data_IF_615181232364
#
_entry.id   IF_615181232364
#
_cell.length_a   1.000
_cell.length_b   1.000
_cell.length_c   1.000
_cell.angle_alpha   90.00
_cell.angle_beta   90.00
_cell.angle_gamma   90.00
#
_symmetry.space_group_name_H-M   'P 1'
#
loop_
_entity.id
_entity.type
_entity.pdbx_description
1 polymer ?
#
# COMPACT_ATOMS: atom_id res chain seq x y z
N UNK A 1 8.74 20.26 -5.27
CA UNK A 1 7.27 20.05 -5.17
C UNK A 1 7.35 19.90 -6.83
N UNK A 2 6.95 18.89 -7.63
CA UNK A 2 6.27 18.44 -8.98
C UNK A 2 5.84 17.15 -9.59
N UNK A 3 5.17 17.44 -10.56
CA UNK A 3 4.50 16.75 -10.81
C UNK A 3 5.09 15.33 -11.62
N UNK A 4 4.94 14.22 -11.12
CA UNK A 4 5.23 12.84 -11.99
C UNK A 4 4.41 12.13 -12.85
N UNK A 5 4.74 11.65 -13.65
CA UNK A 5 4.02 10.69 -14.47
C UNK A 5 4.66 9.94 -14.97
N UNK A 6 4.20 8.36 -14.44
CA UNK A 6 4.56 7.17 -14.29
C UNK A 6 4.14 6.07 -14.40
N UNK A 7 4.12 4.96 -14.03
CA UNK A 7 3.81 3.57 -13.63
C UNK A 7 4.13 3.76 -11.71
N UNK A 8 3.07 3.84 -11.03
CA UNK A 8 3.11 3.33 -9.21
C UNK A 8 3.68 2.57 -9.02
N UNK A 9 4.80 2.10 -8.24
CA UNK A 9 4.31 0.94 -7.73
C UNK A 9 4.84 0.78 -5.97
N UNK A 10 4.15 0.04 -5.49
CA UNK A 10 4.27 -0.36 -3.83
C UNK A 10 5.60 -1.01 -3.35
N UNK A 11 6.15 -1.07 -2.15
CA UNK A 11 7.20 -1.77 -1.70
C UNK A 11 7.76 -2.11 -3.32
N UNK A 12 7.71 -1.62 -4.05
CA UNK A 12 9.21 -1.93 -5.59
C UNK A 12 8.63 -3.27 -5.75
N UNK A 13 7.11 -4.07 -5.79
CA UNK A 13 6.83 -5.22 -6.24
C UNK A 13 5.37 -5.06 -6.63
N UNK A 14 4.20 -4.57 -5.58
CA UNK A 14 3.18 -4.85 -6.29
C UNK A 14 3.05 -3.39 -7.14
N UNK A 15 1.95 -3.92 -7.96
CA UNK A 15 1.92 -3.07 -9.51
C UNK A 15 0.57 -3.26 -9.77
N UNK A 16 -0.54 -4.01 -9.78
CA UNK A 16 -1.51 -3.94 -10.45
C UNK A 16 -2.68 -4.60 -9.79
N UNK A 17 -3.81 -4.19 -10.04
CA UNK A 17 -5.16 -3.74 -9.09
C UNK A 17 -5.05 -5.04 -8.67
N UNK A 18 -5.10 -7.01 -8.96
CA UNK A 18 -4.90 -7.88 -8.58
C UNK A 18 -3.85 -8.40 -7.71
N UNK A 19 -2.87 -7.33 -7.76
CA UNK A 19 -2.05 -7.91 -6.22
C UNK A 19 -2.68 -7.60 -4.89
N UNK A 20 -1.82 -8.06 -3.82
CA UNK A 20 -2.38 -8.24 -2.66
C UNK A 20 -1.24 -7.29 -1.76
N UNK A 21 -2.27 -6.27 -0.83
CA UNK A 21 -1.09 -5.64 0.08
C UNK A 21 -1.47 -6.72 1.42
N UNK A 22 -0.59 -7.24 2.05
CA UNK A 22 -0.57 -8.09 3.24
C UNK A 22 -0.50 -7.44 4.55
N UNK A 23 -1.26 -7.33 5.57
CA UNK A 23 -1.08 -6.56 7.08
C UNK A 23 -1.68 -7.73 8.17
N UNK A 24 -1.04 -7.53 9.11
CA UNK A 24 -2.23 -7.83 10.26
C UNK A 24 -3.20 -7.08 11.00
N UNK A 25 -3.99 -7.21 11.47
CA UNK A 25 -5.12 -6.74 11.91
C UNK A 25 -5.24 -7.11 13.36
N UNK A 26 -6.04 -6.34 14.07
CA UNK A 26 -6.37 -6.87 15.90
C UNK A 26 -7.36 -8.81 15.45
N UNK A 27 -7.92 -9.04 14.53
CA UNK A 27 -8.14 -10.19 14.45
C UNK A 27 -8.04 -10.81 13.37
N UNK A 28 -6.33 -10.92 12.90
CA UNK A 28 -4.93 -11.82 12.55
C UNK A 28 -4.87 -10.98 11.13
N UNK A 29 -4.17 -11.98 10.03
CA UNK A 29 -3.69 -11.77 9.05
C UNK A 29 -4.78 -11.31 7.82
N UNK A 30 -4.59 -10.07 7.43
CA UNK A 30 -5.34 -10.04 6.54
C UNK A 30 -4.63 -9.68 5.00
N UNK A 31 -5.39 -9.79 3.83
CA UNK A 31 -5.07 -9.84 2.33
C UNK A 31 -5.85 -9.04 1.48
N UNK A 32 -5.68 -8.12 0.97
CA UNK A 32 -6.64 -7.51 0.49
C UNK A 32 -5.81 -6.81 -1.10
N UNK A 33 -6.75 -6.93 -2.12
CA UNK A 33 -6.91 -6.31 -3.41
C UNK A 33 -6.74 -5.11 -3.69
N UNK A 34 -5.25 -4.64 -4.40
CA UNK A 34 -5.42 -3.23 -4.99
C UNK A 34 -6.31 -2.27 -5.57
N UNK A 35 -7.18 -3.02 -5.92
CA UNK A 35 -8.39 -2.78 -6.57
C UNK A 35 -9.42 -2.41 -6.05
N UNK A 36 -9.14 -3.02 -4.53
CA UNK A 36 -10.36 -2.42 -3.42
C UNK A 36 -10.26 -1.42 -2.48
N UNK A 37 -9.09 -0.95 -2.57
CA UNK A 37 -8.45 0.19 -1.90
C UNK A 37 -8.43 1.27 -2.64
N UNK A 38 -8.65 2.29 -1.42
CA UNK A 38 -8.88 3.79 -1.89
C UNK A 38 -7.46 4.68 -1.70
N UNK A 39 -7.01 4.43 -0.64
CA UNK A 39 -5.91 4.87 -0.25
C UNK A 39 -4.95 4.19 0.88
N UNK A 40 -3.52 4.54 0.93
CA UNK A 40 -2.53 3.92 1.79
C UNK A 40 -2.44 5.03 2.70
N UNK A 41 -2.39 5.12 3.88
CA UNK A 41 -0.83 6.17 4.89
C UNK A 41 -0.67 5.53 5.67
N UNK A 42 0.38 6.30 5.55
CA UNK A 42 1.59 6.07 7.04
C UNK A 42 1.01 6.61 8.24
N UNK A 43 0.21 5.49 9.18
CA UNK A 43 -0.62 5.96 10.32
C UNK A 43 0.63 5.39 11.73
N UNK A 44 1.50 4.83 11.72
CA UNK A 44 2.66 4.92 12.72
C UNK A 44 3.88 4.37 12.34
N UNK A 45 4.63 4.08 12.96
CA UNK A 45 6.17 3.32 12.44
C UNK A 45 6.68 2.05 11.82
N UNK A 46 5.31 1.47 12.07
CA UNK A 46 5.06 0.11 11.50
C UNK A 46 4.11 -0.56 11.21
N UNK A 47 3.42 0.61 10.85
CA UNK A 47 1.63 0.26 9.89
C UNK A 47 1.37 1.53 9.27
N UNK A 48 0.28 0.85 8.97
CA UNK A 48 -0.57 1.82 8.05
C UNK A 48 -2.09 1.69 8.05
N UNK A 49 -2.69 2.95 7.62
CA UNK A 49 -3.76 3.08 7.32
C UNK A 49 -4.30 2.68 6.36
N UNK A 50 -5.43 1.46 6.10
CA UNK A 50 -5.99 1.40 4.81
C UNK A 50 -7.37 1.82 4.58
N UNK A 51 -7.50 2.86 3.69
CA UNK A 51 -8.86 3.32 3.40
C UNK A 51 -9.71 2.49 2.11
N UNK A 52 -10.30 1.75 2.24
CA UNK A 52 -11.39 0.92 0.99
C UNK A 52 -12.14 1.84 -0.08
N UNK A 53 -12.75 1.41 -1.23
CA UNK A 53 -13.41 1.87 -1.94
C UNK A 53 -15.04 2.54 -0.86
N UNK A 54 -15.16 1.53 -0.37
CA UNK A 54 -16.68 1.62 0.22
C UNK A 54 -16.37 2.55 1.18
N UNK A 55 -14.93 3.17 2.12
CA UNK A 55 -14.80 3.93 2.44
C UNK A 55 -14.70 3.28 4.21
N UNK A 56 -14.65 1.93 4.29
CA UNK A 56 -14.16 1.27 5.35
C UNK A 56 -12.68 1.36 5.43
N UNK A 57 -12.53 1.62 6.79
CA UNK A 57 -10.43 2.25 7.29
C UNK A 57 -10.24 1.17 8.15
N UNK A 58 -9.35 0.57 7.56
CA UNK A 58 -8.62 -0.60 8.00
C UNK A 58 -7.10 -0.57 8.87
N UNK A 59 -6.59 -0.72 9.95
CA UNK A 59 -5.39 -0.15 10.31
C UNK A 59 -5.09 -1.55 10.13
N UNK A 60 -3.28 -1.66 9.75
CA UNK A 60 -2.60 -3.03 9.46
C UNK A 60 -1.37 -2.57 9.77
N UNK A 61 -0.26 -3.55 10.22
CA UNK A 61 0.90 -3.68 11.02
C UNK A 61 1.53 -4.85 10.33
N UNK A 62 3.22 -4.85 10.79
CA UNK A 62 3.66 -5.77 10.82
C UNK A 62 4.83 -6.55 9.83
N UNK A 63 4.10 -5.88 8.57
CA UNK A 63 4.58 -6.73 7.27
C UNK A 63 5.35 -5.94 6.74
N UNK A 64 5.90 -6.30 5.99
CA UNK A 64 6.84 -5.41 4.70
C UNK A 64 5.95 -4.25 3.73
N UNK A 65 4.54 -5.10 3.37
CA UNK A 65 3.47 -4.04 2.67
C UNK A 65 2.97 -2.81 3.62
N UNK A 66 3.21 -3.02 4.82
CA UNK A 66 2.36 -2.04 5.74
C UNK A 66 3.29 -1.59 6.63
N UNK A 67 4.39 -2.05 6.89
CA UNK A 67 4.88 -1.81 8.08
C UNK A 67 6.54 -1.17 8.24
N UNK A 68 7.91 -1.63 8.72
CA UNK A 68 8.68 -1.12 8.81
C UNK A 68 9.80 -1.24 7.09
N UNK A 69 9.52 -2.66 7.33
CA UNK A 69 10.27 -3.22 5.63
C UNK A 69 9.55 -2.62 4.25
N UNK A 70 8.81 -1.85 4.35
CA UNK A 70 8.19 -1.14 3.50
C UNK A 70 9.57 -0.51 2.14
N UNK A 71 9.63 -0.57 1.32
CA UNK A 71 10.50 -0.03 0.60
C UNK A 71 10.47 1.32 0.31
N UNK A 72 9.22 1.95 -0.12
CA UNK A 72 8.85 3.57 -0.30
C UNK A 72 7.34 3.18 -1.59
N UNK A 73 7.52 4.06 -2.46
CA UNK A 73 6.39 4.59 -3.31
C UNK A 73 7.30 5.05 -4.43
N UNK A 74 7.71 4.08 -5.54
CA UNK A 74 7.48 4.82 -6.91
C UNK A 74 7.15 5.08 -7.85
N UNK A 75 7.87 5.88 -8.95
CA UNK A 75 7.18 6.33 -9.53
C UNK A 75 8.25 5.53 -10.84
N UNK A 76 7.94 4.69 -11.73
CA UNK A 76 8.57 4.49 -12.84
C UNK A 76 7.99 4.75 -14.01
N UNK A 77 8.94 5.94 -14.31
CA UNK A 77 9.03 6.81 -15.68
C UNK A 77 9.62 5.81 -16.89
N UNK A 78 8.81 5.76 -18.03
CA UNK A 78 9.33 5.68 -19.19
C UNK A 78 9.87 6.14 -20.04
N UNK A 79 10.38 7.14 -19.66
CA UNK A 79 11.50 8.06 -20.49
C UNK A 79 12.70 7.78 -20.50
N UNK A 80 12.68 6.60 -21.39
CA UNK A 80 13.69 6.09 -22.23
C UNK A 80 14.90 5.26 -21.03
#
# INVERSE_FOLDING_TARGET
QGDFTGFLQWDRRACVGADELSGYAPDGKLRMRFDTIRSIARASRDGSLVTLHDGREIPLSGTHDVGTGNRGIYVDDRAL
#
